data_IF_664990743479
#
_entry.id   IF_664990743479
#
_cell.length_a   1.000
_cell.length_b   1.000
_cell.length_c   1.000
_cell.angle_alpha   90.00
_cell.angle_beta   90.00
_cell.angle_gamma   90.00
#
_symmetry.space_group_name_H-M   'P 1'
#
loop_
_entity.id
_entity.type
_entity.pdbx_description
1 polymer ?
#
# COMPACT_ATOMS: atom_id res chain seq x y z
N UNK A 1 4.52 -7.62 -13.08
CA UNK A 1 4.24 -6.23 -12.74
C UNK A 1 5.50 -5.54 -12.16
N UNK A 2 5.36 -4.39 -12.41
CA UNK A 2 6.93 -3.28 -11.53
C UNK A 2 6.30 -3.17 -10.35
N UNK A 3 7.77 -3.28 -9.51
CA UNK A 3 8.04 -3.02 -7.94
C UNK A 3 6.90 -2.18 -7.87
N UNK A 4 6.70 -1.41 -6.72
CA UNK A 4 6.37 -0.64 -6.60
C UNK A 4 6.87 0.39 -6.33
N UNK A 5 8.39 0.66 -6.20
CA UNK A 5 9.19 1.79 -6.23
C UNK A 5 9.60 2.28 -7.43
N UNK A 6 9.46 1.11 -8.97
CA UNK A 6 9.52 1.29 -10.23
C UNK A 6 8.25 1.68 -11.23
N UNK A 7 7.01 1.77 -9.93
CA UNK A 7 5.86 2.96 -11.15
C UNK A 7 6.32 4.20 -11.13
N UNK A 8 5.61 4.57 -12.00
CA UNK A 8 5.85 6.18 -12.96
C UNK A 8 4.50 6.93 -13.01
N UNK A 9 4.95 8.00 -13.27
CA UNK A 9 3.40 8.51 -14.09
C UNK A 9 2.99 7.95 -15.04
N UNK A 10 1.69 7.67 -15.44
CA UNK A 10 0.99 6.95 -16.56
C UNK A 10 1.24 5.49 -16.73
N UNK A 11 1.82 4.80 -15.89
CA UNK A 11 1.85 3.47 -15.77
C UNK A 11 0.58 3.00 -15.51
N UNK A 12 -0.10 1.99 -15.41
CA UNK A 12 -1.27 1.14 -15.29
C UNK A 12 -1.23 0.31 -14.48
N UNK A 13 -2.21 0.26 -13.57
CA UNK A 13 -1.99 -0.94 -12.22
C UNK A 13 -3.50 -1.49 -11.92
N UNK A 14 -3.34 -2.81 -11.40
CA UNK A 14 -4.99 -3.34 -11.98
C UNK A 14 -5.72 -2.92 -10.68
N UNK A 15 -6.68 -2.52 -10.90
CA UNK A 15 -8.13 -2.00 -9.77
C UNK A 15 -8.35 -4.13 -9.14
N UNK A 16 -8.40 -3.48 -7.88
CA UNK A 16 -9.61 -4.05 -7.01
C UNK A 16 -10.26 -5.31 -7.81
N UNK A 17 -11.40 -4.50 -8.78
CA UNK A 17 -12.34 -5.49 -9.61
C UNK A 17 -11.36 -5.69 -11.03
N UNK A 18 -10.21 -5.65 -11.30
CA UNK A 18 -9.57 -6.47 -12.30
C UNK A 18 -9.24 -5.47 -13.81
N UNK A 19 -10.51 -4.29 -13.44
CA UNK A 19 -9.61 -2.71 -14.85
C UNK A 19 -8.42 -2.30 -14.37
N UNK A 20 -7.66 -2.25 -15.49
CA UNK A 20 -6.60 -1.11 -15.37
C UNK A 20 -7.17 0.58 -15.15
N UNK A 21 -6.13 1.21 -14.08
CA UNK A 21 -6.23 2.65 -13.36
C UNK A 21 -4.82 3.05 -14.05
N UNK A 22 -5.33 4.15 -14.49
CA UNK A 22 -3.67 5.19 -14.80
C UNK A 22 -3.28 5.87 -13.23
N UNK A 23 -2.48 5.80 -13.11
CA UNK A 23 -1.08 6.04 -12.04
C UNK A 23 -0.99 7.83 -12.39
N UNK A 24 -1.50 8.78 -11.51
CA UNK A 24 -1.04 10.03 -11.48
C UNK A 24 0.55 10.28 -11.26
N UNK A 25 0.59 9.79 -9.68
CA UNK A 25 2.21 9.92 -9.55
C UNK A 25 2.71 8.74 -8.57
N UNK A 26 3.57 8.88 -8.71
CA UNK A 26 4.02 7.78 -7.46
C UNK A 26 4.47 8.59 -6.41
N UNK A 27 4.09 7.85 -4.92
CA UNK A 27 4.16 8.75 -3.78
C UNK A 27 5.28 7.95 -3.11
N UNK A 28 7.23 8.92 -3.10
CA UNK A 28 7.90 8.19 -2.10
C UNK A 28 7.75 8.96 -0.82
N UNK A 29 7.33 8.77 0.06
CA UNK A 29 7.63 9.71 1.45
C UNK A 29 8.32 8.53 2.74
N UNK A 30 8.87 9.86 3.21
CA UNK A 30 9.14 8.87 4.78
C UNK A 30 10.12 7.85 4.47
N UNK A 31 10.75 6.96 5.81
CA UNK A 31 11.77 6.62 5.49
C UNK A 31 11.50 5.91 6.84
N UNK A 32 10.96 4.46 7.26
CA UNK A 32 10.92 3.60 8.32
C UNK A 32 11.50 2.21 7.69
N UNK A 33 11.88 1.75 9.07
CA UNK A 33 11.94 0.11 9.11
C UNK A 33 10.91 -0.32 10.17
N UNK A 34 10.13 0.26 10.58
CA UNK A 34 8.71 -0.51 10.78
C UNK A 34 7.48 -1.03 10.47
N UNK A 35 7.17 -1.87 10.04
CA UNK A 35 6.40 -2.24 9.00
C UNK A 35 5.26 -3.36 9.63
N UNK A 36 3.77 -3.29 8.98
CA UNK A 36 3.24 -4.70 9.53
C UNK A 36 3.34 -5.10 8.06
N UNK A 37 3.57 -6.78 8.44
CA UNK A 37 4.35 -7.75 8.04
C UNK A 37 3.01 -8.83 7.26
N UNK A 38 2.39 -8.88 6.37
CA UNK A 38 1.19 -9.72 5.64
C UNK A 38 1.64 -10.95 5.05
N UNK A 39 2.07 -11.92 6.06
CA UNK A 39 2.57 -13.37 5.46
C UNK A 39 1.43 -13.83 4.31
N UNK A 40 2.19 -14.70 3.70
CA UNK A 40 2.01 -15.16 2.24
C UNK A 40 0.31 -15.89 2.86
N UNK A 41 -0.48 -15.59 1.85
CA UNK A 41 -2.35 -16.23 2.16
C UNK A 41 -2.81 -15.75 3.32
N UNK A 42 -2.22 -14.97 4.35
CA UNK A 42 -3.00 -14.57 5.62
C UNK A 42 -4.52 -13.83 5.57
N UNK A 43 -4.89 -13.57 4.56
CA UNK A 43 -6.27 -13.30 4.03
C UNK A 43 -6.98 -14.16 2.94
N UNK A 44 -6.09 -15.05 2.62
CA UNK A 44 -6.51 -16.07 1.92
C UNK A 44 -6.13 -16.73 0.74
N UNK A 45 -6.58 -17.59 0.06
CA UNK A 45 -5.73 -17.70 -1.61
C UNK A 45 -4.89 -16.49 -2.17
N UNK A 46 -3.65 -16.75 -2.19
CA UNK A 46 -3.26 -15.74 -2.97
C UNK A 46 -3.37 -14.14 -2.82
N UNK A 47 -3.54 -14.15 -1.03
CA UNK A 47 -3.90 -12.68 -0.56
C UNK A 47 -3.08 -12.20 0.60
N UNK A 48 -1.55 -12.41 0.75
CA UNK A 48 -1.02 -11.66 -0.36
C UNK A 48 -0.02 -13.27 -1.09
N UNK A 49 -0.08 -13.18 -1.72
CA UNK A 49 0.82 -14.05 -2.89
C UNK A 49 2.17 -14.40 -2.57
N UNK A 50 2.81 -13.66 -1.67
CA UNK A 50 4.16 -13.39 -1.20
C UNK A 50 3.87 -12.28 -0.11
N UNK A 51 5.42 -12.86 1.09
CA UNK A 51 5.27 -11.83 2.44
C UNK A 51 5.12 -10.11 1.74
N UNK A 52 4.40 -9.62 2.08
CA UNK A 52 3.96 -7.81 2.06
C UNK A 52 4.13 -7.24 2.89
N UNK A 53 4.63 -6.46 2.60
CA UNK A 53 5.28 -5.25 4.22
C UNK A 53 4.53 -3.77 4.16
N UNK A 54 3.33 -3.53 4.85
CA UNK A 54 2.65 -2.25 5.05
C UNK A 54 3.70 -1.53 6.21
N UNK A 55 3.43 0.00 6.01
CA UNK A 55 3.33 1.04 7.00
C UNK A 55 2.02 1.08 7.80
N UNK A 56 2.05 0.94 9.06
CA UNK A 56 1.05 1.09 10.13
C UNK A 56 0.19 2.60 9.51
N UNK A 57 -1.18 1.81 9.39
CA UNK A 57 -2.21 2.89 9.04
C UNK A 57 -2.51 3.61 7.74
N UNK A 58 -1.75 2.66 6.77
CA UNK A 58 -2.28 2.47 5.10
C UNK A 58 -3.58 1.51 5.13
N UNK A 59 -4.38 2.01 4.62
CA UNK A 59 -5.61 0.53 4.83
C UNK A 59 -5.47 -0.10 3.57
N UNK A 60 -5.65 -1.48 3.48
CA UNK A 60 -6.53 -2.66 2.91
C UNK A 60 -8.00 -2.93 2.95
N UNK A 61 -7.97 -3.60 1.47
CA UNK A 61 -9.54 -4.07 1.40
C UNK A 61 -9.07 -6.08 1.77
N UNK A 62 -9.96 -5.96 2.25
CA UNK A 62 -10.21 -7.48 3.10
C UNK A 62 -11.55 -7.92 3.48
N UNK A 63 -12.29 -8.61 3.21
CA UNK A 63 -13.50 -9.59 3.36
C UNK A 63 -14.50 -7.96 3.24
N UNK A 64 -14.89 -8.00 2.08
CA UNK A 64 -15.80 -6.85 1.49
C UNK A 64 -15.35 -5.37 2.18
N UNK A 65 -14.51 -4.99 3.00
CA UNK A 65 -14.59 -3.93 3.34
C UNK A 65 -13.31 -3.33 3.61
N UNK A 66 -12.67 -2.09 3.74
CA UNK A 66 -11.43 -1.28 4.19
C UNK A 66 -11.65 -1.33 5.89
N UNK A 67 -10.22 -1.93 5.97
CA UNK A 67 -9.57 -2.36 7.33
C UNK A 67 -8.32 -2.12 7.20
N UNK A 68 -7.79 -1.51 8.30
CA UNK A 68 -6.55 -1.40 9.01
C UNK A 68 -5.67 -2.73 9.25
N UNK A 69 -4.52 -2.76 8.25
CA UNK A 69 -3.44 -4.13 8.68
C UNK A 69 -3.38 -4.07 9.96
N UNK A 70 -3.30 -3.66 10.94
CA UNK A 70 -3.39 -3.64 12.50
C UNK A 70 -4.11 -4.04 13.33
N UNK A 71 -5.55 -4.01 12.48
CA UNK A 71 -6.61 -4.94 13.72
C UNK A 71 -6.36 -6.20 13.44
N UNK A 72 -5.26 -7.06 13.10
CA UNK A 72 -4.87 -8.63 12.55
C UNK A 72 -3.95 -8.88 13.78
N UNK A 73 -2.91 -7.92 14.07
CA UNK A 73 -1.82 -8.23 14.50
C UNK A 73 -1.76 -9.35 15.37
N UNK A 74 -1.21 -10.52 15.38
CA UNK A 74 -1.46 -11.77 16.10
C UNK A 74 -2.52 -12.51 15.53
N UNK A 75 -2.77 -12.46 14.30
CA UNK A 75 -3.54 -13.26 13.82
C UNK A 75 -3.43 -13.51 12.36
N UNK A 76 -3.70 -14.69 12.01
CA UNK A 76 -3.50 -14.92 10.57
C UNK A 76 -1.91 -15.11 9.89
N UNK A 77 -1.05 -14.95 10.25
CA UNK A 77 0.52 -14.80 10.36
C UNK A 77 0.46 -13.16 9.72
N UNK A 78 -0.24 -12.00 10.39
CA UNK A 78 -0.07 -10.60 10.60
C UNK A 78 1.02 -10.24 11.78
N UNK A 79 2.13 -9.70 11.13
CA UNK A 79 3.10 -9.63 12.95
C UNK A 79 3.40 -7.82 12.68
N UNK A 80 3.74 -7.22 13.53
CA UNK A 80 4.67 -6.00 13.14
C UNK A 80 5.80 -6.48 13.84
N UNK A 81 6.82 -5.89 12.69
CA UNK A 81 8.16 -6.23 12.06
C UNK A 81 9.28 -5.31 12.02
N UNK A 82 10.43 -5.12 12.59
CA UNK A 82 11.54 -3.77 12.57
C UNK A 82 12.64 -4.61 11.13
N UNK A 83 13.07 -3.95 10.18
CA UNK A 83 13.35 -4.32 9.37
C UNK A 83 15.29 -3.62 9.58
N UNK A 84 16.29 -4.38 9.84
CA UNK A 84 16.97 -3.73 9.84
C UNK A 84 17.93 -2.51 9.29
N UNK A 85 17.65 -1.90 8.39
CA UNK A 85 17.67 -0.93 7.57
C UNK A 85 16.16 0.15 7.35
N UNK A 86 16.74 1.49 7.55
CA UNK A 86 15.76 1.85 7.36
C UNK A 86 15.25 2.03 5.16
N UNK A 87 13.94 2.01 5.05
CA UNK A 87 13.42 1.93 3.90
C UNK A 87 12.89 2.98 3.34
N UNK A 88 12.64 3.47 2.32
CA UNK A 88 11.66 4.45 1.47
C UNK A 88 10.11 4.03 1.65
N UNK A 89 9.39 4.73 1.69
CA UNK A 89 7.69 3.73 1.70
C UNK A 89 7.49 4.47 0.50
N UNK A 90 6.47 3.62 -0.22
CA UNK A 90 6.13 3.97 -1.82
C UNK A 90 4.71 4.00 -1.67
N UNK A 91 3.43 5.04 -1.97
CA UNK A 91 2.29 4.69 -2.03
C UNK A 91 1.84 5.19 -3.44
N UNK A 92 0.85 5.10 -4.28
CA UNK A 92 0.25 5.26 -5.27
C UNK A 92 -0.75 6.60 -5.46
N UNK A 93 -0.75 7.68 -6.47
CA UNK A 93 -1.58 8.42 -6.19
C UNK A 93 -2.61 8.56 -7.58
N UNK A 94 -3.93 8.49 -7.41
CA UNK A 94 -4.57 7.96 -8.79
C UNK A 94 -6.07 9.43 -8.50
N UNK A 95 -6.75 9.16 -10.06
CA UNK A 95 -7.66 10.66 -10.00
C UNK A 95 -8.42 10.73 -8.75
N UNK A 96 -8.88 9.32 -8.47
CA UNK A 96 -9.78 9.02 -7.44
C UNK A 96 -9.23 8.33 -6.50
N UNK A 97 -9.41 8.38 -5.18
CA UNK A 97 -9.52 7.01 -3.89
C UNK A 97 -9.60 6.05 -4.31
N UNK A 98 -8.84 4.89 -4.51
CA UNK A 98 -9.11 3.55 -4.79
C UNK A 98 -8.74 2.32 -4.42
N UNK A 99 -8.66 0.93 -4.24
CA UNK A 99 -7.91 0.06 -4.25
C UNK A 99 -7.35 -0.77 -5.64
N UNK A 100 -6.05 -0.77 -5.59
CA UNK A 100 -5.27 -1.81 -6.29
C UNK A 100 -4.11 -2.74 -6.03
N UNK A 101 -4.40 -3.80 -6.79
CA UNK A 101 -3.50 -5.13 -6.90
C UNK A 101 -2.49 -5.31 -6.44
N UNK A 102 -1.42 -5.83 -5.44
CA UNK A 102 0.14 -5.40 -5.40
C UNK A 102 -0.08 -7.42 -4.43
N UNK A 103 1.19 -7.96 -4.92
CA UNK A 103 1.35 -8.98 -4.45
C UNK A 103 0.50 -10.26 -4.48
N UNK A 104 0.05 -10.64 -5.90
CA UNK A 104 -1.23 -10.98 -5.21
C UNK A 104 -2.56 -10.74 -5.89
N UNK A 105 -3.61 -11.14 -4.93
CA UNK A 105 -4.75 -10.25 -5.18
C UNK A 105 -4.94 -9.71 -4.05
N UNK A 106 -4.29 -8.89 -2.73
CA UNK A 106 -4.32 -7.86 -1.84
C UNK A 106 -4.49 -7.19 -2.32
N UNK A 107 -5.71 -6.22 -2.31
CA UNK A 107 -6.03 -5.00 -2.33
C UNK A 107 -5.63 -3.61 -1.64
N UNK A 108 -4.44 -2.96 -1.98
CA UNK A 108 -4.32 -1.37 -1.50
C UNK A 108 -4.80 -0.69 -1.51
N UNK A 109 -5.11 0.43 -0.33
CA UNK A 109 -5.63 1.88 -0.91
C UNK A 109 -4.76 2.58 -2.07
N UNK A 110 -4.95 3.30 -2.59
CA UNK A 110 -4.30 4.60 -3.40
C UNK A 110 -4.49 5.88 -2.20
N UNK A 111 -4.47 6.67 -2.98
CA UNK A 111 -4.44 8.67 -2.99
C UNK A 111 -5.44 9.38 -3.87
N UNK A 112 -5.99 10.12 -3.44
CA UNK A 112 -6.38 11.06 -4.46
C UNK A 112 -5.39 12.31 -3.99
N UNK A 113 -5.02 13.35 -4.89
CA UNK A 113 -4.08 14.21 -4.78
C UNK A 113 -4.20 15.09 -3.52
N UNK A 114 -5.32 15.41 -3.37
CA UNK A 114 -5.99 16.57 -2.24
C UNK A 114 -5.73 15.76 -0.70
N UNK A 115 -6.36 14.27 -0.74
CA UNK A 115 -6.33 13.66 0.56
C UNK A 115 -5.11 13.37 0.74
N UNK A 116 -4.05 12.92 0.11
CA UNK A 116 -2.74 12.58 0.15
C UNK A 116 -2.37 14.38 0.91
N UNK A 117 -2.72 15.48 0.29
CA UNK A 117 -1.75 16.37 0.62
C UNK A 117 -2.18 16.83 1.96
N UNK A 118 -3.43 16.89 2.56
CA UNK A 118 -3.88 16.84 3.43
C UNK A 118 -3.59 16.10 4.80
N UNK A 119 -3.07 15.16 4.13
CA UNK A 119 -2.09 13.59 5.30
C UNK A 119 -1.00 13.76 6.05
N UNK A 120 -0.75 14.44 4.62
CA UNK A 120 0.73 14.69 4.50
C UNK A 120 1.21 16.65 5.28
N UNK A 121 0.27 17.49 5.23
CA UNK A 121 0.52 18.18 5.82
C UNK A 121 0.28 17.79 7.78
N UNK A 122 -0.88 17.31 8.03
CA UNK A 122 -1.21 16.85 9.28
C UNK A 122 -0.61 15.98 9.70
N UNK A 123 0.64 15.36 9.50
CA UNK A 123 1.20 14.39 9.72
C UNK A 123 2.93 14.64 9.43
N UNK A 124 3.09 16.03 8.85
CA UNK A 124 4.13 16.64 8.55
C UNK A 124 4.98 15.87 7.83
N UNK A 125 4.52 15.03 6.72
CA UNK A 125 5.32 14.14 5.61
C UNK A 125 6.15 15.18 4.70
N UNK A 126 7.64 14.99 4.55
CA UNK A 126 8.12 15.11 3.15
C UNK A 126 7.52 14.64 2.46
N UNK A 127 7.50 14.35 0.84
CA UNK A 127 7.59 13.47 0.09
C UNK A 127 7.66 13.79 -1.77
N UNK A 128 7.61 12.81 -2.30
CA UNK A 128 8.21 13.14 -3.74
C UNK A 128 7.49 12.42 -4.62
N UNK A 129 7.27 13.23 -6.06
CA UNK A 129 6.47 12.72 -7.00
C UNK A 129 7.60 12.15 -7.98
N UNK A 130 7.05 10.89 -8.32
CA UNK A 130 7.91 10.12 -9.15
C UNK A 130 6.71 9.67 -10.40
#
# INVERSE_FOLDING_TARGET
MKKISEIVAGDKVKHMNGKLIDVKFNLKFCKTNKFIKLSTNCFGKNMPNKDTYIVDGHPIYVDGGEVQPRDFLGKNGVEEVALDDYVNVYSLCTDERTFFKVNGDLAVCTWEENEWNECAEKYGYTYWKQ
#
